data_IF_436912550001
#
_entry.id   IF_436912550001
#
_cell.length_a   1.000
_cell.length_b   1.000
_cell.length_c   1.000
_cell.angle_alpha   90.00
_cell.angle_beta   90.00
_cell.angle_gamma   90.00
#
_symmetry.space_group_name_H-M   'P 1'
#
loop_
_entity.id
_entity.type
_entity.pdbx_description
1 polymer ?
#
# COMPACT_ATOMS: atom_id res chain seq x y z
N UNK A 1 0.90 20.64 -17.59
CA UNK A 1 1.54 20.78 -16.69
C UNK A 1 0.65 19.88 -15.12
N UNK A 2 0.70 18.90 -15.47
CA UNK A 2 0.00 17.77 -14.03
C UNK A 2 0.93 18.94 -12.60
N UNK A 3 0.14 19.43 -12.00
CA UNK A 3 0.64 19.49 -11.13
C UNK A 3 0.75 18.79 -10.24
N UNK A 4 1.91 18.13 -9.61
CA UNK A 4 2.28 16.99 -8.54
C UNK A 4 1.47 17.09 -7.34
N UNK A 5 0.45 16.43 -7.58
CA UNK A 5 -0.39 16.33 -6.29
C UNK A 5 0.82 16.12 -4.85
N UNK A 6 -0.19 16.93 -3.85
CA UNK A 6 1.15 17.06 -2.78
C UNK A 6 1.23 15.59 -1.87
N UNK A 7 0.56 14.58 -2.61
CA UNK A 7 0.27 13.47 -1.88
C UNK A 7 1.64 12.50 -2.87
N UNK A 8 2.08 13.03 -3.93
CA UNK A 8 3.88 12.19 -4.14
C UNK A 8 4.44 12.55 -3.39
N UNK A 9 4.49 13.84 -2.46
CA UNK A 9 5.14 13.87 -1.10
C UNK A 9 5.81 12.82 -0.83
N UNK A 10 4.50 12.33 -0.15
CA UNK A 10 4.52 11.53 0.82
C UNK A 10 5.42 9.93 0.02
N UNK A 11 5.38 9.64 -1.26
CA UNK A 11 5.79 8.68 -2.15
C UNK A 11 7.45 8.94 -1.72
N UNK A 12 7.87 10.03 -2.34
CA UNK A 12 8.89 10.78 -1.85
C UNK A 12 9.63 10.70 -0.71
N UNK A 13 9.13 10.79 0.08
CA UNK A 13 9.84 10.45 1.40
C UNK A 13 9.89 9.50 1.91
N UNK A 14 9.20 8.27 1.56
CA UNK A 14 9.02 6.96 1.82
C UNK A 14 10.56 6.01 1.20
N UNK A 15 9.90 6.57 -0.15
CA UNK A 15 10.88 5.79 -1.27
C UNK A 15 12.92 6.58 -0.51
N UNK A 16 12.86 8.22 -0.62
CA UNK A 16 13.80 8.45 0.08
C UNK A 16 14.25 8.11 0.90
N UNK A 17 13.71 7.90 2.06
CA UNK A 17 13.86 6.97 3.86
C UNK A 17 14.20 5.78 3.27
N UNK A 18 13.63 5.27 2.48
CA UNK A 18 14.10 3.49 2.09
C UNK A 18 15.71 3.15 1.32
N UNK A 19 15.80 4.18 0.16
CA UNK A 19 17.30 4.61 0.01
C UNK A 19 18.20 4.73 1.01
N UNK A 20 18.38 6.11 1.53
CA UNK A 20 19.14 6.33 2.48
C UNK A 20 19.43 5.21 3.72
N UNK A 21 17.69 4.96 3.93
CA UNK A 21 18.22 3.50 4.98
C UNK A 21 19.01 2.62 4.61
N UNK A 22 19.26 1.79 3.02
CA UNK A 22 20.21 0.83 2.57
C UNK A 22 21.79 1.50 2.85
N UNK A 23 21.77 2.94 2.40
CA UNK A 23 23.10 3.60 2.42
C UNK A 23 23.61 3.76 3.79
N UNK A 24 23.14 3.91 4.55
CA UNK A 24 23.40 4.37 5.90
C UNK A 24 22.97 3.47 7.14
N UNK A 25 23.37 2.47 6.99
CA UNK A 25 22.66 1.30 8.22
C UNK A 25 23.31 1.63 9.18
N UNK A 26 23.96 2.42 9.92
CA UNK A 26 24.01 2.71 11.19
C UNK A 26 22.94 3.50 11.76
N UNK A 27 22.58 4.26 10.56
CA UNK A 27 21.41 5.21 11.14
C UNK A 27 20.46 4.74 10.69
N UNK A 28 19.59 3.65 10.48
CA UNK A 28 18.48 3.44 9.66
C UNK A 28 16.95 3.81 10.99
N UNK A 29 16.91 3.74 11.70
CA UNK A 29 15.86 4.30 12.87
C UNK A 29 16.05 5.71 13.17
N UNK A 30 16.77 6.19 12.66
CA UNK A 30 16.68 7.69 12.75
C UNK A 30 16.08 8.61 11.58
N UNK A 31 16.35 7.64 10.41
CA UNK A 31 15.91 8.20 8.99
C UNK A 31 14.20 7.59 9.00
N UNK A 32 14.16 6.27 9.14
CA UNK A 32 12.86 5.84 9.13
C UNK A 32 11.80 6.39 10.22
N UNK A 33 12.41 6.55 11.36
CA UNK A 33 11.48 8.12 12.50
C UNK A 33 11.16 9.17 11.43
N UNK A 34 12.23 9.82 10.81
CA UNK A 34 12.38 11.13 10.41
C UNK A 34 11.20 11.13 9.29
N UNK A 35 11.31 10.30 8.55
CA UNK A 35 10.67 9.93 7.00
C UNK A 35 9.35 10.03 7.42
N UNK A 36 8.96 8.71 8.63
CA UNK A 36 7.44 8.71 8.99
C UNK A 36 6.75 9.96 9.35
N UNK A 37 7.34 10.61 10.91
CA UNK A 37 7.40 11.54 10.50
C UNK A 37 6.69 12.93 9.76
N UNK A 38 7.89 12.94 8.89
CA UNK A 38 7.95 14.18 8.32
C UNK A 38 6.96 14.00 6.99
N UNK A 39 6.22 12.23 7.10
CA UNK A 39 5.07 12.17 6.14
C UNK A 39 4.14 12.66 6.74
N UNK A 40 3.75 12.41 7.91
CA UNK A 40 2.81 12.60 8.51
C UNK A 40 2.32 13.63 9.12
N UNK A 41 3.30 15.16 9.48
CA UNK A 41 2.99 16.47 9.10
C UNK A 41 3.00 16.92 7.93
N UNK A 42 3.46 16.08 6.88
CA UNK A 42 3.41 16.95 5.40
C UNK A 42 1.56 16.68 4.83
N UNK A 43 1.42 15.13 5.74
CA UNK A 43 0.16 14.47 5.15
C UNK A 43 -1.06 15.50 6.01
N UNK A 44 -0.59 15.78 7.08
CA UNK A 44 -1.94 16.66 8.13
C UNK A 44 -1.60 18.50 7.34
N UNK A 45 -0.73 18.93 7.02
CA UNK A 45 -0.73 19.88 6.70
C UNK A 45 -1.20 20.25 5.34
N UNK A 46 -1.07 19.07 4.07
CA UNK A 46 -1.36 18.81 3.02
C UNK A 46 -3.09 18.82 3.57
N UNK A 47 -4.01 18.33 4.35
CA UNK A 47 -5.36 18.02 4.64
C UNK A 47 -5.49 19.39 5.22
N UNK A 48 -4.95 20.01 6.03
CA UNK A 48 -5.83 21.24 6.70
C UNK A 48 -5.65 21.98 5.68
N UNK A 49 -4.82 22.40 4.15
CA UNK A 49 -4.69 23.21 3.04
C UNK A 49 -5.68 22.73 2.43
N UNK A 50 -6.25 21.94 2.09
CA UNK A 50 -7.27 21.46 1.09
C UNK A 50 -8.37 21.67 1.85
N UNK A 51 -8.92 21.48 3.41
CA UNK A 51 -10.30 22.01 4.16
C UNK A 51 -10.21 23.42 3.79
N UNK A 52 -8.88 24.14 3.80
CA UNK A 52 -9.05 25.53 4.10
C UNK A 52 -9.65 26.03 2.24
N UNK A 53 -8.65 25.12 1.41
CA UNK A 53 -9.73 25.63 -0.14
C UNK A 53 -10.91 25.09 -0.47
N UNK A 54 -11.44 23.90 0.15
CA UNK A 54 -13.02 23.52 -0.21
C UNK A 54 -13.97 24.74 0.47
N UNK A 55 -13.34 25.15 1.48
CA UNK A 55 -14.36 26.36 1.71
C UNK A 55 -14.64 27.23 1.20
N UNK A 56 -13.72 27.64 0.39
CA UNK A 56 -13.46 28.71 -0.81
C UNK A 56 -14.43 28.15 -1.63
N UNK A 57 -14.62 26.74 -2.29
CA UNK A 57 -14.89 26.24 -3.45
C UNK A 57 -13.93 26.32 -4.97
N UNK A 58 -13.07 26.96 -4.20
CA UNK A 58 -12.09 26.56 -5.34
C UNK A 58 -11.56 25.08 -6.30
N UNK A 59 -11.46 24.15 -5.69
CA UNK A 59 -11.13 23.10 -6.28
C UNK A 59 -11.77 21.73 -5.77
N UNK A 60 -12.22 21.17 -6.42
CA UNK A 60 -12.44 19.58 -6.20
C UNK A 60 -11.47 18.59 -5.20
N UNK A 61 -11.81 18.33 -4.05
CA UNK A 61 -11.24 17.85 -3.11
C UNK A 61 -11.11 16.30 -3.34
N UNK A 62 -10.30 15.35 -4.05
CA UNK A 62 -9.95 13.84 -3.55
C UNK A 62 -9.74 13.66 -2.15
N UNK A 63 -11.29 13.50 -1.48
CA UNK A 63 -11.79 13.65 -0.38
C UNK A 63 -11.15 12.01 0.24
N UNK A 64 -11.19 11.04 -0.42
CA UNK A 64 -11.03 9.76 0.18
C UNK A 64 -9.08 9.19 0.04
N UNK A 65 -8.60 9.85 -1.06
CA UNK A 65 -7.64 9.95 -1.25
C UNK A 65 -6.62 10.77 0.36
N UNK A 66 -7.09 11.58 0.26
CA UNK A 66 -6.47 12.39 1.51
C UNK A 66 -6.85 11.88 2.68
N UNK A 67 -7.79 10.99 2.58
CA UNK A 67 -8.07 10.31 4.15
C UNK A 67 -6.80 9.17 4.47
N UNK A 68 -6.85 8.56 3.46
CA UNK A 68 -6.12 7.13 2.98
C UNK A 68 -4.62 7.49 2.87
N UNK A 69 -4.26 8.49 2.77
CA UNK A 69 -2.87 9.41 2.69
C UNK A 69 -2.48 9.62 4.52
N UNK A 70 -3.48 10.47 4.73
CA UNK A 70 -3.21 10.79 6.30
C UNK A 70 -3.62 9.40 7.27
N UNK A 71 -4.27 8.44 7.07
CA UNK A 71 -4.26 7.16 7.99
C UNK A 71 -2.73 6.25 7.86
N UNK A 72 -2.58 6.47 6.26
CA UNK A 72 -1.22 5.44 5.94
C UNK A 72 0.05 5.93 6.85
N UNK A 73 -0.23 7.58 6.65
CA UNK A 73 1.14 8.33 7.34
C UNK A 73 0.68 8.26 8.65
N UNK A 74 -0.02 8.11 9.42
CA UNK A 74 -0.27 8.18 10.89
C UNK A 74 0.42 6.43 11.11
N UNK A 75 -0.31 5.40 10.33
CA UNK A 75 -0.20 4.06 10.47
C UNK A 75 1.62 4.11 11.03
N UNK A 76 2.45 4.16 9.92
CA UNK A 76 3.73 4.61 9.65
C UNK A 76 4.43 4.74 10.67
N UNK A 77 3.70 6.29 10.99
CA UNK A 77 4.59 6.98 12.15
C UNK A 77 4.67 5.63 13.63
N UNK A 78 3.18 5.66 13.78
CA UNK A 78 2.75 4.99 14.87
C UNK A 78 3.56 3.39 14.99
N UNK A 79 3.64 2.74 14.44
CA UNK A 79 4.31 1.29 14.03
C UNK A 79 5.54 1.63 14.21
N UNK A 80 6.31 2.87 12.72
CA UNK A 80 8.26 2.51 13.63
C UNK A 80 8.45 3.28 14.89
N UNK A 81 8.00 3.82 15.50
CA UNK A 81 8.17 4.33 16.90
C UNK A 81 7.75 3.40 17.51
N UNK A 82 6.85 2.87 17.78
CA UNK A 82 6.76 1.30 18.43
C UNK A 82 7.78 0.13 18.34
N UNK A 83 7.89 -0.09 16.69
CA UNK A 83 8.91 -1.20 16.50
C UNK A 83 10.01 -0.83 17.00
N UNK A 84 10.78 0.86 16.89
CA UNK A 84 12.12 0.94 17.47
C UNK A 84 11.96 0.30 18.74
N UNK A 85 11.32 0.67 19.92
CA UNK A 85 11.26 0.44 21.32
C UNK A 85 11.20 -1.04 21.14
N UNK A 86 10.47 -1.77 20.99
CA UNK A 86 9.86 -3.28 20.86
C UNK A 86 11.27 -4.37 20.63
N UNK A 87 12.21 -3.98 19.26
CA UNK A 87 13.11 -4.52 18.47
C UNK A 87 14.42 -4.20 19.30
N UNK A 88 14.85 -3.18 20.53
CA UNK A 88 15.95 -3.19 20.77
C UNK A 88 16.15 -4.38 21.03
N UNK A 89 17.91 -4.32 20.81
CA UNK A 89 18.58 -5.47 21.20
C UNK A 89 18.74 -6.66 20.32
N UNK A 90 17.67 -6.99 19.24
CA UNK A 90 16.89 -8.18 18.40
C UNK A 90 18.31 -7.75 16.98
N UNK A 91 18.95 -8.77 16.51
CA UNK A 91 19.81 -9.02 15.43
C UNK A 91 19.89 -8.52 13.85
N UNK A 92 18.52 -8.59 13.51
CA UNK A 92 18.06 -8.02 12.52
C UNK A 92 17.01 -6.74 12.26
N UNK A 93 17.81 -5.60 13.11
CA UNK A 93 16.74 -4.66 13.29
C UNK A 93 16.41 -4.00 11.82
N UNK A 94 17.81 -3.93 10.73
CA UNK A 94 18.01 -3.41 9.66
C UNK A 94 16.71 -4.02 8.70
N UNK A 95 16.60 -5.51 8.88
CA UNK A 95 15.69 -5.84 7.38
C UNK A 95 14.20 -5.58 8.05
N UNK A 96 14.14 -5.14 9.31
CA UNK A 96 12.74 -4.74 9.55
C UNK A 96 12.32 -3.32 9.25
N UNK A 97 13.53 -2.55 9.37
CA UNK A 97 13.32 -1.11 8.86
C UNK A 97 13.18 -0.87 7.55
N UNK A 98 14.15 -2.03 6.63
CA UNK A 98 14.45 -1.76 5.30
C UNK A 98 12.84 -2.46 4.68
N UNK A 99 12.19 -3.14 5.70
CA UNK A 99 11.00 -3.92 5.07
C UNK A 99 9.81 -3.37 5.30
N UNK A 100 9.90 -2.83 5.97
CA UNK A 100 8.24 -1.19 6.81
C UNK A 100 8.95 0.06 5.66
N UNK A 101 9.59 0.34 5.64
CA UNK A 101 9.81 1.78 4.36
C UNK A 101 9.47 1.33 3.40
N UNK A 102 9.81 -0.29 2.61
CA UNK A 102 9.37 -0.54 1.95
C UNK A 102 8.03 -0.80 1.47
N UNK A 103 7.10 -1.32 2.62
CA UNK A 103 6.07 -1.51 2.15
C UNK A 103 4.83 -0.23 2.62
N UNK A 104 5.60 0.82 3.19
CA UNK A 104 5.16 2.17 3.17
C UNK A 104 5.30 2.98 2.13
N UNK A 105 5.93 2.64 1.69
CA UNK A 105 6.30 3.23 -0.15
C UNK A 105 5.32 2.81 -1.09
N UNK A 106 5.12 1.50 -0.82
CA UNK A 106 4.55 0.60 -1.84
C UNK A 106 3.06 1.04 -1.23
N UNK A 107 2.84 1.40 -0.23
CA UNK A 107 1.20 1.71 0.06
C UNK A 107 1.01 3.28 -0.91
N UNK A 108 1.67 4.08 0.02
CA UNK A 108 1.96 5.42 -0.69
C UNK A 108 1.49 5.61 -2.15
N UNK A 109 2.60 4.53 -2.84
CA UNK A 109 1.92 4.57 -4.32
C UNK A 109 0.87 4.11 -4.83
N UNK A 110 0.34 3.10 -4.08
CA UNK A 110 -0.91 2.38 -4.36
C UNK A 110 -2.21 3.64 -4.17
N UNK A 111 -2.29 4.59 -3.20
CA UNK A 111 -3.19 5.45 -2.76
C UNK A 111 -2.87 6.52 -3.30
N UNK A 112 -1.86 7.05 -3.87
CA UNK A 112 -1.44 8.32 -4.69
C UNK A 112 -1.59 7.84 -6.19
N UNK A 113 -1.66 6.89 -6.61
CA UNK A 113 -1.77 6.77 -8.11
C UNK A 113 -2.84 6.28 -8.67
N UNK A 114 -2.45 7.56 -10.41
CA UNK A 114 -4.19 7.36 -10.84
C UNK A 114 -3.98 6.40 -12.45
N UNK A 115 -2.57 5.59 -12.23
CA UNK A 115 -2.10 4.46 -13.14
C UNK A 115 -2.48 3.09 -12.77
N UNK A 116 -3.68 2.45 -13.42
CA UNK A 116 -4.05 0.94 -12.84
C UNK A 116 -2.95 -0.08 -12.97
N UNK A 117 -1.98 -0.02 -14.07
CA UNK A 117 -0.44 -0.66 -13.83
C UNK A 117 0.17 -0.74 -12.58
N UNK A 118 0.75 0.92 -11.93
CA UNK A 118 1.33 1.42 -11.04
C UNK A 118 0.54 0.68 -9.54
N UNK A 119 -0.29 0.70 -9.49
CA UNK A 119 -1.76 0.56 -8.28
C UNK A 119 -1.37 -1.26 -8.39
N UNK A 120 -1.31 -2.18 -9.54
CA UNK A 120 -1.11 -3.47 -9.55
C UNK A 120 0.15 -3.68 -8.74
N UNK A 121 1.10 -3.34 -9.66
CA UNK A 121 2.43 -3.28 -9.22
C UNK A 121 2.82 -2.60 -7.35
N UNK A 122 2.31 -1.70 -7.08
CA UNK A 122 2.11 -1.22 -6.00
C UNK A 122 1.64 -2.42 -5.06
N UNK A 123 0.00 -2.82 -5.09
CA UNK A 123 -0.33 -3.64 -4.42
C UNK A 123 0.63 -4.87 -4.31
N UNK A 124 1.18 -5.38 -5.66
CA UNK A 124 2.21 -6.91 -5.40
C UNK A 124 3.20 -6.25 -4.61
N UNK A 125 3.70 -5.25 -4.51
CA UNK A 125 5.07 -4.80 -3.46
C UNK A 125 4.75 -4.87 -2.46
N UNK A 126 3.30 -4.36 -1.90
CA UNK A 126 2.54 -4.23 -0.45
C UNK A 126 2.79 -5.80 -0.06
N UNK A 127 2.72 -6.59 -0.45
CA UNK A 127 2.20 -8.39 -0.29
C UNK A 127 3.64 -8.75 0.08
N UNK A 128 4.53 -8.37 -0.67
CA UNK A 128 5.97 -8.98 -0.59
C UNK A 128 6.70 -8.46 0.48
N UNK A 129 6.35 -7.34 0.95
CA UNK A 129 6.95 -6.45 2.09
C UNK A 129 6.38 -7.13 2.81
N UNK A 130 4.84 -7.53 3.36
CA UNK A 130 4.62 -7.49 4.75
C UNK A 130 5.01 -9.63 4.72
N UNK A 131 4.82 -9.85 3.89
CA UNK A 131 5.80 -11.06 3.64
C UNK A 131 7.10 -11.21 4.32
N UNK A 132 7.45 -10.23 4.49
CA UNK A 132 9.16 -10.24 4.90
C UNK A 132 8.78 -9.84 6.25
N UNK A 133 8.17 -8.80 6.86
CA UNK A 133 7.60 -8.64 8.23
C UNK A 133 7.07 -9.87 8.78
N UNK A 134 5.97 -10.16 8.08
CA UNK A 134 5.76 -11.83 8.61
C UNK A 134 6.22 -12.52 9.35
N UNK A 135 7.24 -12.85 8.13
CA UNK A 135 8.65 -13.74 7.99
C UNK A 135 10.27 -12.95 8.80
N UNK A 136 9.74 -12.14 9.88
CA UNK A 136 10.29 -11.85 10.90
C UNK A 136 11.34 -12.47 11.58
N UNK A 137 10.36 -13.43 12.44
CA UNK A 137 11.05 -14.33 13.55
C UNK A 137 10.62 -15.81 12.62
N UNK A 138 11.79 -16.40 12.30
CA UNK A 138 11.54 -17.78 11.37
C UNK A 138 11.80 -18.63 12.29
N UNK A 139 11.42 -18.89 13.78
CA UNK A 139 11.44 -19.67 14.90
C UNK A 139 10.40 -19.63 15.06
N UNK A 140 9.18 -18.94 14.47
CA UNK A 140 7.34 -19.20 14.91
C UNK A 140 7.04 -19.80 13.58
N UNK A 141 7.24 -20.90 13.94
CA UNK A 141 6.50 -21.88 12.77
C UNK A 141 5.37 -22.27 12.34
N UNK A 142 4.36 -21.75 13.33
CA UNK A 142 2.78 -21.27 12.51
C UNK A 142 2.26 -19.74 12.32
N UNK A 143 3.34 -18.89 12.53
CA UNK A 143 3.36 -17.46 11.84
C UNK A 143 4.32 -17.42 10.24
N UNK A 144 5.06 -18.33 9.89
CA UNK A 144 5.59 -19.21 8.72
C UNK A 144 4.88 -19.32 7.83
N UNK A 145 4.06 -20.73 8.24
CA UNK A 145 2.87 -21.33 7.55
C UNK A 145 1.85 -20.08 7.00
N UNK A 146 1.36 -19.42 7.85
CA UNK A 146 0.20 -18.78 7.67
C UNK A 146 1.07 -18.18 6.69
N UNK A 147 2.03 -17.22 6.50
CA UNK A 147 2.83 -16.20 5.95
C UNK A 147 2.91 -16.72 4.73
N UNK A 148 2.94 -18.48 4.41
CA UNK A 148 3.40 -18.80 3.44
C UNK A 148 1.96 -19.14 2.35
N UNK A 149 0.69 -19.18 3.41
CA UNK A 149 -0.50 -19.47 2.59
C UNK A 149 -0.79 -17.86 2.20
N UNK A 150 -0.73 -17.46 3.14
CA UNK A 150 -1.10 -15.95 2.36
C UNK A 150 -0.30 -15.21 1.01
N UNK A 151 0.99 -15.38 1.16
CA UNK A 151 1.42 -15.11 0.09
C UNK A 151 1.28 -15.52 -1.44
N UNK A 152 0.51 -17.08 -1.28
CA UNK A 152 0.20 -18.16 -2.57
C UNK A 152 -0.89 -17.15 -2.86
N UNK A 153 -2.18 -17.01 -1.95
CA UNK A 153 -3.43 -16.42 -2.24
C UNK A 153 -3.08 -15.22 -3.06
N UNK A 154 -1.87 -14.47 -2.16
CA UNK A 154 -1.58 -12.88 -3.08
C UNK A 154 -1.16 -13.30 -4.40
N UNK A 155 -0.16 -13.97 -4.97
CA UNK A 155 0.33 -14.81 -6.01
C UNK A 155 -1.26 -14.76 -7.01
N UNK A 156 -2.38 -15.64 -6.70
CA UNK A 156 -3.17 -15.79 -7.38
C UNK A 156 -3.99 -14.52 -7.77
N UNK A 157 -4.13 -13.56 -6.61
CA UNK A 157 -5.07 -12.51 -6.34
C UNK A 157 -4.11 -11.78 -7.50
N UNK A 158 -3.07 -11.93 -7.78
CA UNK A 158 -2.35 -10.71 -8.61
C UNK A 158 -2.15 -11.15 -9.99
N UNK A 159 -2.39 -12.60 -10.40
CA UNK A 159 -2.35 -12.78 -11.59
C UNK A 159 -3.48 -12.43 -12.69
N UNK A 160 -4.92 -12.42 -11.41
CA UNK A 160 -6.39 -12.37 -11.93
C UNK A 160 -6.43 -10.75 -11.91
N UNK A 161 -5.38 -9.72 -11.36
CA UNK A 161 -5.23 -8.60 -11.67
C UNK A 161 -4.61 -7.95 -12.82
N UNK A 162 -3.95 -8.37 -13.00
CA UNK A 162 -2.93 -8.59 -14.40
C UNK A 162 -3.81 -9.17 -15.71
N UNK A 163 -4.46 -10.22 -15.07
CA UNK A 163 -5.37 -10.40 -16.76
C UNK A 163 -6.59 -9.24 -17.01
N UNK A 164 -7.08 -9.18 -15.10
CA UNK A 164 -8.31 -7.67 -15.60
C UNK A 164 -7.64 -6.45 -16.51
N UNK A 165 -6.57 -6.15 -16.20
CA UNK A 165 -5.60 -5.32 -16.30
C UNK A 165 -5.30 -5.27 -18.20
N UNK A 166 -4.93 -6.70 -18.51
CA UNK A 166 -5.32 -6.88 -20.27
C UNK A 166 -6.18 -7.03 -20.57
N UNK A 167 -7.70 -7.34 -20.08
CA UNK A 167 -8.70 -7.21 -20.27
C UNK A 167 -8.88 -6.14 -20.85
N UNK A 168 -8.55 -4.75 -20.17
CA UNK A 168 -8.95 -3.42 -19.74
C UNK A 168 -8.20 -2.49 -21.05
N UNK A 169 -6.86 -3.19 -21.11
CA UNK A 169 -6.05 -2.24 -22.00
C UNK A 169 -6.40 -2.72 -23.45
N UNK A 170 -6.95 -4.27 -23.70
CA UNK A 170 -7.12 -4.26 -24.89
C UNK A 170 -8.67 -3.51 -25.34
N UNK A 171 -9.67 -3.04 -24.81
CA UNK A 171 -10.78 -2.63 -24.96
C UNK A 171 -10.69 -0.97 -24.94
N UNK A 172 -10.06 -0.80 -23.85
CA UNK A 172 -9.74 1.18 -24.05
C UNK A 172 -8.43 1.70 -24.47
N UNK A 173 -7.60 0.75 -24.56
CA UNK A 173 -6.00 1.36 -24.93
C UNK A 173 -4.97 2.29 -24.23
N UNK A 174 -5.96 2.22 -22.80
CA UNK A 174 -5.18 2.81 -21.96
C UNK A 174 -5.11 1.88 -20.17
N UNK A 175 -4.52 2.74 -19.47
CA UNK A 175 -4.38 2.00 -18.15
C UNK A 175 -4.65 3.53 -16.78
N UNK A 176 -5.30 4.36 -17.38
CA UNK A 176 -4.89 5.91 -16.87
C UNK A 176 -6.59 5.58 -16.19
N UNK A 177 -6.92 5.53 -14.67
CA UNK A 177 -8.04 5.74 -14.56
C UNK A 177 -9.18 6.32 -15.04
N UNK A 178 -8.73 8.46 -15.12
CA UNK A 178 -9.32 8.92 -15.73
C UNK A 178 -9.95 8.72 -17.29
N UNK A 179 -9.49 8.24 -18.68
CA UNK A 179 -9.22 7.37 -19.64
C UNK A 179 -10.64 6.40 -19.32
N UNK A 180 -10.31 5.37 -18.63
CA UNK A 180 -11.22 4.15 -18.34
C UNK A 180 -12.54 4.77 -17.76
N UNK A 181 -12.61 5.63 -17.01
CA UNK A 181 -13.77 5.94 -16.18
C UNK A 181 -14.90 7.20 -17.51
N UNK A 182 -13.77 7.76 -18.08
CA UNK A 182 -14.68 8.53 -19.22
C UNK A 182 -14.87 7.39 -20.35
N UNK A 183 -14.31 6.03 -21.09
CA UNK A 183 -14.52 5.51 -22.04
C UNK A 183 -15.80 4.57 -21.67
N UNK A 184 -15.67 4.32 -19.76
CA UNK A 184 -16.87 3.58 -19.36
C UNK A 184 -18.57 4.45 -19.26
N UNK A 185 -18.56 5.53 -19.25
CA UNK A 185 -19.40 7.01 -19.25
C UNK A 185 -19.83 7.43 -20.56
N UNK A 186 -19.06 6.57 -21.88
CA UNK A 186 -19.49 6.65 -22.80
C UNK A 186 -19.88 5.98 -23.82
N UNK A 187 -20.37 4.42 -23.00
CA UNK A 187 -20.66 3.44 -23.15
C UNK A 187 -21.67 2.59 -22.84
N UNK A 188 -23.25 2.93 -23.67
CA UNK A 188 -24.86 2.47 -23.36
C UNK A 188 -25.00 0.80 -22.59
N UNK A 189 -23.52 0.52 -23.27
CA UNK A 189 -23.30 -1.49 -22.94
C UNK A 189 -22.25 -1.54 -22.69
N UNK A 190 -22.11 -2.34 -21.76
CA UNK A 190 -20.39 -2.77 -21.12
C UNK A 190 -20.34 -4.24 -22.36
N UNK A 191 -19.12 -3.92 -22.56
CA UNK A 191 -18.70 -5.30 -23.50
C UNK A 191 -18.70 -6.45 -22.47
N UNK A 192 -18.97 -7.80 -23.08
CA UNK A 192 -18.50 -8.77 -22.63
C UNK A 192 -16.95 -8.81 -21.81
N UNK A 193 -16.18 -8.34 -22.48
CA UNK A 193 -14.53 -8.20 -21.75
C UNK A 193 -14.04 -7.25 -20.80
N UNK A 194 -15.21 -6.34 -20.80
CA UNK A 194 -14.71 -5.16 -19.54
C UNK A 194 -16.03 -5.48 -18.48
N UNK A 195 -16.67 -6.72 -18.45
CA UNK A 195 -17.40 -7.41 -17.61
C UNK A 195 -16.52 -8.52 -16.79
N UNK A 196 -15.88 -9.15 -17.72
CA UNK A 196 -14.91 -10.15 -17.41
C UNK A 196 -13.95 -9.66 -16.53
N UNK A 197 -13.35 -8.70 -16.90
CA UNK A 197 -12.43 -7.58 -16.05
C UNK A 197 -12.98 -7.18 -14.48
N UNK A 198 -14.07 -6.86 -14.77
CA UNK A 198 -15.07 -6.19 -13.37
C UNK A 198 -15.08 -7.72 -12.54
N UNK A 199 -15.46 -8.88 -12.87
CA UNK A 199 -15.81 -10.09 -11.72
C UNK A 199 -14.01 -10.36 -11.66
N UNK A 200 -13.16 -10.35 -12.87
CA UNK A 200 -11.63 -10.70 -12.03
C UNK A 200 -10.84 -9.78 -11.31
N UNK A 201 -11.68 -8.52 -11.00
CA UNK A 201 -11.20 -7.09 -10.16
C UNK A 201 -11.52 -8.00 -8.69
N UNK A 202 -13.24 -8.27 -9.51
CA UNK A 202 -14.06 -8.40 -7.64
C UNK A 202 -13.46 -9.63 -7.13
N UNK A 203 -12.98 -10.75 -8.18
CA UNK A 203 -12.48 -11.50 -7.62
C UNK A 203 -10.55 -11.87 -6.71
N UNK A 204 -10.26 -10.56 -7.11
CA UNK A 204 -8.87 -10.37 -6.77
C UNK A 204 -9.17 -9.77 -5.23
N UNK A 205 -9.78 -8.93 -5.58
CA UNK A 205 -10.65 -7.92 -4.22
C UNK A 205 -10.65 -8.64 -2.98
N UNK A 206 -11.58 -9.84 -3.21
CA UNK A 206 -12.40 -11.04 -2.51
C UNK A 206 -11.18 -12.03 -1.88
N UNK A 207 -10.35 -12.27 -2.87
CA UNK A 207 -8.91 -12.84 -2.57
C UNK A 207 -7.97 -12.35 -1.71
N UNK A 208 -7.88 -11.32 -1.45
CA UNK A 208 -7.00 -10.52 -0.68
C UNK A 208 -7.60 -10.07 0.55
N UNK A 209 -9.20 -9.78 0.40
CA UNK A 209 -9.46 -9.96 1.93
C UNK A 209 -10.03 -10.95 2.73
N UNK A 210 -9.98 -11.97 1.89
CA UNK A 210 -9.94 -13.18 2.82
C UNK A 210 -8.95 -13.59 3.25
N UNK A 211 -7.60 -13.15 2.94
CA UNK A 211 -6.10 -13.31 3.48
C UNK A 211 -5.85 -12.19 4.27
N UNK A 212 -6.68 -11.62 4.69
CA UNK A 212 -6.37 -10.50 5.59
C UNK A 212 -7.01 -10.90 6.46
N UNK A 213 -8.20 -11.71 6.09
CA UNK A 213 -9.04 -11.59 7.64
C UNK A 213 -8.60 -13.33 8.23
N UNK A 214 -7.79 -13.85 7.40
CA UNK A 214 -7.30 -15.10 7.72
C UNK A 214 -5.77 -14.97 8.62
N UNK A 215 -5.36 -14.01 7.76
CA UNK A 215 -4.05 -13.73 8.92
C UNK A 215 -4.39 -13.01 9.97
N UNK A 216 -5.50 -12.61 10.29
CA UNK A 216 -6.22 -12.12 11.65
C UNK A 216 -6.44 -13.13 12.88
N UNK A 217 -7.04 -14.18 12.17
CA UNK A 217 -7.82 -14.79 12.48
C UNK A 217 -6.31 -15.84 12.96
N UNK A 218 -5.63 -16.13 11.99
CA UNK A 218 -4.43 -16.68 12.86
C UNK A 218 -3.29 -15.82 13.20
N UNK A 219 -3.51 -14.60 12.96
CA UNK A 219 -3.16 -14.05 14.45
C UNK A 219 -3.21 -14.52 15.85
N UNK A 220 -4.87 -14.13 15.53
CA UNK A 220 -5.31 -14.27 17.13
C UNK A 220 -5.30 -15.86 17.65
N UNK A 221 -5.32 -16.38 16.43
CA UNK A 221 -4.79 -17.94 17.37
C UNK A 221 -3.60 -18.30 17.45
N UNK A 222 -2.86 -17.50 16.93
CA UNK A 222 -1.36 -17.79 17.90
C UNK A 222 -1.22 -17.16 18.89
N UNK A 223 -1.86 -15.84 19.31
CA UNK A 223 -1.63 -15.36 20.65
C UNK A 223 -2.24 -16.15 21.99
N UNK A 224 -3.74 -16.87 21.81
CA UNK A 224 -4.19 -17.75 22.55
C UNK A 224 -3.94 -18.49 23.16
N UNK A 225 -2.72 -19.34 22.22
CA UNK A 225 -2.08 -20.67 22.49
C UNK A 225 -0.85 -20.80 23.10
N UNK A 226 -0.49 -19.22 23.00
CA UNK A 226 0.99 -18.93 23.75
C UNK A 226 0.87 -18.32 24.90
N UNK A 227 -0.71 -18.42 25.95
CA UNK A 227 -0.63 -18.30 26.92
C UNK A 227 -0.99 -19.63 27.98
#
# INVERSE_FOLDING_TARGET
>A
MSELSPQWLLVSLYLGGLVLSLWLPQQQWRIAKFATLAGFIAMLGNTLFAIGQASINLVPVDGLGIVMAILVSLLGWVITRFAHRYLQGEAQQARFVTATLFTLSCVALLVTSQHLLVIVLAWSGTSVGLHRLLTFYPERKAARVVAHKKFLVSRFAEICLLLALGLIYLDVGSLSLQEIHFALNAQDSLPLSLTGAALLLAFAAILKXXXXXXXXXXXXXXLCTAG
#
